data_IF_280777276123
#
_entry.id   IF_280777276123
#
_cell.length_a   1.000
_cell.length_b   1.000
_cell.length_c   1.000
_cell.angle_alpha   90.00
_cell.angle_beta   90.00
_cell.angle_gamma   90.00
#
_symmetry.space_group_name_H-M   'P 1'
#
loop_
_entity.id
_entity.type
_entity.pdbx_description
1 polymer ?
#
# COMPACT_ATOMS: atom_id res chain seq x y z
N UNK A 1 51.55 3.52 -25.83
CA UNK A 1 50.64 3.50 -25.73
C UNK A 1 49.93 3.29 -25.25
N UNK A 2 50.23 3.68 -24.87
CA UNK A 2 49.08 2.61 -24.60
C UNK A 2 48.12 2.95 -23.87
N UNK A 3 48.40 3.42 -23.60
CA UNK A 3 47.37 3.44 -22.63
C UNK A 3 46.66 3.65 -22.31
N UNK A 4 46.30 3.75 -23.55
CA UNK A 4 45.38 4.50 -23.37
C UNK A 4 44.27 3.62 -23.29
N UNK A 5 44.17 3.62 -22.89
CA UNK A 5 43.39 2.93 -22.77
C UNK A 5 42.74 2.99 -22.09
N UNK A 6 43.33 2.73 -22.04
CA UNK A 6 42.56 2.85 -21.23
C UNK A 6 41.69 3.43 -20.76
N UNK A 7 42.07 3.55 -20.92
CA UNK A 7 41.27 3.58 -20.48
C UNK A 7 40.13 3.95 -19.82
N UNK A 8 39.94 3.68 -19.72
CA UNK A 8 38.99 3.62 -19.27
C UNK A 8 38.42 3.06 -19.04
N UNK A 9 38.74 2.95 -19.24
CA UNK A 9 38.29 3.52 -18.87
C UNK A 9 37.14 3.08 -18.08
N UNK A 10 37.44 3.28 -18.30
CA UNK A 10 36.76 3.03 -17.82
C UNK A 10 35.65 3.15 -17.33
N UNK A 11 35.86 2.94 -17.32
CA UNK A 11 34.81 2.80 -16.50
C UNK A 11 34.29 3.26 -16.29
N UNK A 12 34.46 3.04 -16.21
CA UNK A 12 33.38 3.24 -15.90
C UNK A 12 32.71 3.00 -15.97
N UNK A 13 32.74 3.07 -16.15
CA UNK A 13 31.92 3.01 -16.06
C UNK A 13 31.20 2.29 -15.38
N UNK A 14 31.29 2.13 -15.20
CA UNK A 14 30.72 2.28 -15.13
C UNK A 14 29.96 1.80 -14.13
N UNK A 15 30.54 2.47 -13.88
CA UNK A 15 30.31 1.79 -12.89
C UNK A 15 28.89 2.29 -12.74
N UNK A 16 28.78 2.99 -13.28
CA UNK A 16 28.13 3.43 -12.93
C UNK A 16 27.37 2.91 -12.89
N UNK A 17 27.38 2.46 -13.28
CA UNK A 17 25.94 1.90 -13.23
C UNK A 17 25.76 1.33 -12.49
N UNK A 18 26.18 1.47 -12.68
CA UNK A 18 25.83 0.34 -11.53
C UNK A 18 24.88 0.78 -10.56
N UNK A 19 25.72 1.97 -10.20
CA UNK A 19 25.08 2.41 -9.71
C UNK A 19 23.07 2.65 -9.41
N UNK A 20 23.42 2.43 -10.79
CA UNK A 20 21.69 2.81 -11.07
C UNK A 20 21.24 1.97 -10.62
N UNK A 21 21.36 1.08 -10.74
CA UNK A 21 20.35 -0.03 -10.52
C UNK A 21 19.83 0.34 -9.07
N UNK A 22 20.45 0.44 -8.87
CA UNK A 22 19.78 0.49 -7.86
C UNK A 22 18.99 1.06 -7.13
N UNK A 23 18.48 1.74 -7.51
CA UNK A 23 17.65 2.55 -7.01
C UNK A 23 16.75 1.85 -6.19
N UNK A 24 16.23 0.72 -6.88
CA UNK A 24 15.09 0.42 -6.36
C UNK A 24 15.44 -0.08 -4.91
N UNK A 25 16.29 -0.53 -4.11
CA UNK A 25 15.82 -0.32 -2.85
C UNK A 25 15.17 -0.50 -2.53
N UNK A 26 15.64 -1.13 -1.22
CA UNK A 26 14.72 -1.02 -0.08
C UNK A 26 14.23 0.32 0.06
N UNK A 27 12.76 0.40 -0.01
CA UNK A 27 12.27 1.74 -0.05
C UNK A 27 12.60 2.31 1.56
N UNK A 28 13.28 3.54 1.68
CA UNK A 28 13.63 4.53 2.94
C UNK A 28 12.03 4.80 3.30
N UNK A 29 12.86 5.15 4.24
CA UNK A 29 11.36 6.04 5.63
C UNK A 29 10.81 6.63 4.67
N UNK A 30 11.79 7.98 3.59
CA UNK A 30 10.84 8.67 2.84
C UNK A 30 10.36 8.07 1.90
N UNK A 31 10.77 6.97 1.47
CA UNK A 31 9.48 6.42 0.42
C UNK A 31 8.62 5.75 0.95
N UNK A 32 8.50 4.88 1.94
CA UNK A 32 7.52 4.72 2.81
C UNK A 32 6.99 5.65 2.75
N UNK A 33 7.06 6.70 3.26
CA UNK A 33 5.99 8.16 3.88
C UNK A 33 5.23 8.21 2.19
N UNK A 34 5.89 8.10 0.73
CA UNK A 34 5.45 8.39 -0.20
C UNK A 34 4.17 7.86 -0.82
N UNK A 35 4.22 6.25 0.38
CA UNK A 35 3.34 5.12 -0.25
C UNK A 35 2.08 5.57 0.70
N UNK A 36 1.10 7.04 1.04
CA UNK A 36 0.21 6.72 1.74
C UNK A 36 -0.07 5.75 1.96
N UNK A 37 -0.46 5.49 3.39
CA UNK A 37 -2.00 4.53 3.35
C UNK A 37 -3.10 5.04 2.98
N UNK A 38 -3.98 4.32 2.66
CA UNK A 38 -4.67 3.98 2.09
C UNK A 38 -5.79 3.40 3.13
N UNK A 39 -7.12 3.91 2.89
CA UNK A 39 -8.16 3.71 4.03
C UNK A 39 -9.37 2.72 3.16
N UNK A 40 -9.79 1.69 3.35
CA UNK A 40 -10.38 0.96 2.43
C UNK A 40 -11.70 0.82 3.62
N UNK A 41 -12.75 1.23 3.34
CA UNK A 41 -14.34 0.63 3.87
C UNK A 41 -14.54 -0.46 3.20
N UNK A 42 -14.91 -2.21 4.30
CA UNK A 42 -15.02 -2.95 3.34
C UNK A 42 -16.53 -3.55 3.46
N UNK A 43 -17.42 -2.13 4.21
CA UNK A 43 -19.06 -2.45 3.93
C UNK A 43 -19.65 -1.87 2.83
N UNK A 44 -21.21 -2.45 2.57
CA UNK A 44 -21.62 -2.14 1.24
C UNK A 44 -21.54 -0.83 1.06
N UNK A 45 -21.94 -0.87 -0.18
CA UNK A 45 -21.76 0.31 -1.29
C UNK A 45 -23.59 1.32 -0.07
N UNK A 46 -24.32 0.82 0.40
CA UNK A 46 -24.98 1.58 1.18
C UNK A 46 -24.78 1.98 2.28
N UNK A 47 -24.04 1.21 3.01
CA UNK A 47 -23.44 1.79 4.42
C UNK A 47 -22.87 2.68 4.27
N UNK A 48 -21.74 2.57 3.05
CA UNK A 48 -20.64 3.61 2.80
C UNK A 48 -21.22 4.57 2.58
N UNK A 49 -22.98 4.80 1.79
CA UNK A 49 -23.41 6.01 1.41
C UNK A 49 -24.08 6.57 2.14
N UNK A 50 -24.38 5.85 3.66
CA UNK A 50 -25.11 6.06 4.23
C UNK A 50 -23.99 7.51 5.49
N UNK A 51 -22.66 6.87 5.42
CA UNK A 51 -21.62 8.04 6.11
C UNK A 51 -20.50 6.94 6.03
N UNK A 52 -19.16 7.44 6.33
CA UNK A 52 -18.26 7.05 5.91
C UNK A 52 -16.48 8.07 6.36
N UNK A 53 -15.35 7.63 6.67
CA UNK A 53 -14.31 8.32 6.73
C UNK A 53 -14.07 8.60 5.78
N UNK A 54 -13.68 10.05 5.81
CA UNK A 54 -13.66 11.22 4.39
C UNK A 54 -12.13 10.44 3.24
N UNK A 55 -11.64 10.19 3.95
CA UNK A 55 -10.82 9.23 3.21
C UNK A 55 -10.54 7.88 2.44
N UNK A 56 -11.91 7.41 3.14
CA UNK A 56 -11.76 5.93 2.66
C UNK A 56 -12.49 5.63 1.42
N UNK A 57 -12.12 5.10 0.88
CA UNK A 57 -12.65 3.74 -0.30
C UNK A 57 -13.42 2.82 -0.35
N UNK A 58 -14.34 2.60 -0.70
CA UNK A 58 -15.58 1.27 -0.90
C UNK A 58 -14.96 0.40 -1.37
N UNK A 59 -14.82 -0.60 -0.89
CA UNK A 59 -14.64 -1.97 -1.77
C UNK A 59 -15.18 -3.28 -0.74
N UNK A 60 -16.04 -3.33 -1.43
CA UNK A 60 -17.38 -4.18 -0.31
C UNK A 60 -16.42 -5.27 -0.17
N UNK A 61 -16.01 -6.58 0.74
CA UNK A 61 -15.60 -7.46 1.47
C UNK A 61 -15.31 -8.48 0.08
N UNK A 62 -16.52 -8.59 -0.56
CA UNK A 62 -16.83 -9.72 -1.32
C UNK A 62 -16.56 -9.30 -2.60
N UNK A 63 -15.61 -8.35 -3.07
CA UNK A 63 -14.89 -7.49 -4.23
C UNK A 63 -13.77 -7.28 -3.85
N UNK A 64 -12.89 -7.59 -2.29
CA UNK A 64 -11.76 -6.89 -1.91
C UNK A 64 -10.51 -7.26 -3.02
N UNK A 65 -10.38 -8.83 -3.12
CA UNK A 65 -8.94 -9.23 -3.84
C UNK A 65 -9.29 -8.76 -5.10
N UNK A 66 -10.58 -8.53 -5.46
CA UNK A 66 -10.11 -8.51 -7.40
C UNK A 66 -10.21 -7.14 -7.33
N UNK A 67 -10.54 -6.37 -6.43
CA UNK A 67 -10.18 -4.50 -6.60
C UNK A 67 -9.28 -4.39 -5.70
N UNK A 68 -8.87 -4.66 -4.60
CA UNK A 68 -8.04 -3.73 -4.17
C UNK A 68 -6.46 -3.30 -4.97
N UNK A 69 -5.77 -3.73 -6.02
CA UNK A 69 -4.68 -3.28 -6.92
C UNK A 69 -5.20 -1.16 -7.33
N UNK A 70 -6.91 -1.33 -7.50
CA UNK A 70 -7.22 0.02 -7.65
C UNK A 70 -6.75 0.93 -6.81
N UNK A 71 -6.69 0.71 -5.20
CA UNK A 71 -6.42 1.73 -4.25
C UNK A 71 -5.21 1.58 -4.07
N UNK A 72 -4.51 -0.06 -3.79
CA UNK A 72 -3.51 -0.24 -3.71
C UNK A 72 -2.65 -0.97 -4.85
N UNK A 73 -2.15 -0.63 -5.81
CA UNK A 73 -1.40 -1.27 -7.17
C UNK A 73 -0.08 -2.00 -6.34
N UNK A 74 0.47 -1.33 -5.12
CA UNK A 74 1.78 -1.88 -4.71
C UNK A 74 1.12 -2.79 -3.29
N UNK A 75 2.01 -3.93 -3.48
CA UNK A 75 1.50 -4.64 -1.89
C UNK A 75 2.20 -4.29 -1.02
N UNK A 76 3.07 -3.41 -0.98
CA UNK A 76 4.07 -2.92 0.21
C UNK A 76 2.93 -1.54 1.34
N UNK A 77 2.25 -1.30 0.29
CA UNK A 77 1.19 -0.39 0.45
C UNK A 77 0.31 -0.33 1.93
N UNK A 78 0.22 0.48 2.67
CA UNK A 78 -0.21 0.51 4.10
C UNK A 78 -1.96 0.00 4.28
N UNK A 79 -2.40 -0.61 4.21
CA UNK A 79 -3.71 -0.92 3.74
C UNK A 79 -5.04 -0.95 5.45
N UNK A 80 -5.13 0.12 5.45
CA UNK A 80 -6.53 0.24 6.81
C UNK A 80 -7.81 0.32 6.44
N UNK A 81 -8.00 -1.03 7.04
CA UNK A 81 -9.77 -1.40 6.83
C UNK A 81 -10.28 -0.87 8.41
N UNK A 82 -11.47 -1.07 7.58
CA UNK A 82 -12.88 -0.87 8.80
C UNK A 82 -14.40 -1.25 8.35
N UNK A 83 -14.84 -2.00 9.18
CA UNK A 83 -16.11 -2.04 8.40
C UNK A 83 -17.07 -1.71 9.48
N UNK A 84 -18.51 -2.26 10.01
CA UNK A 84 -19.19 -1.94 10.54
C UNK A 84 -18.56 -2.21 12.02
N UNK A 85 -18.19 -3.37 12.19
CA UNK A 85 -17.90 -3.85 13.67
C UNK A 85 -16.23 -4.68 13.77
N UNK A 86 -15.82 -4.47 12.90
CA UNK A 86 -14.51 -5.56 12.42
C UNK A 86 -14.42 -6.65 12.19
N UNK A 87 -15.49 -6.93 11.81
CA UNK A 87 -15.86 -8.71 11.27
C UNK A 87 -15.48 -8.68 9.89
N UNK A 88 -15.42 -7.76 8.94
CA UNK A 88 -15.64 -7.85 7.88
C UNK A 88 -14.15 -7.42 7.27
N UNK A 89 -14.21 -6.41 8.27
CA UNK A 89 -12.39 -6.15 8.09
C UNK A 89 -11.47 -6.92 8.39
N UNK A 90 -12.09 -7.74 9.03
CA UNK A 90 -10.77 -9.29 9.58
C UNK A 90 -10.80 -9.95 8.20
N UNK A 91 -12.25 -10.54 7.76
CA UNK A 91 -12.01 -11.49 6.44
C UNK A 91 -10.84 -10.77 5.74
N UNK A 92 -11.46 -9.18 5.18
CA UNK A 92 -10.71 -9.11 4.21
C UNK A 92 -9.32 -8.83 4.32
N UNK A 93 -8.78 -8.33 5.31
CA UNK A 93 -7.56 -8.25 6.00
C UNK A 93 -6.82 -10.12 5.65
N UNK A 94 -7.15 -11.32 6.03
CA UNK A 94 -6.73 -12.20 5.89
C UNK A 94 -6.91 -12.86 4.34
N UNK A 95 -7.75 -12.13 3.19
CA UNK A 95 -7.99 -12.62 2.14
C UNK A 95 -6.81 -11.89 1.89
N UNK A 96 -6.20 -10.31 1.70
CA UNK A 96 -5.29 -9.53 1.55
C UNK A 96 -3.85 -10.34 1.71
N UNK A 97 -3.68 -10.84 2.93
CA UNK A 97 -2.74 -11.47 3.28
C UNK A 97 -2.49 -12.50 2.04
N UNK A 98 -3.36 -13.09 2.13
CA UNK A 98 -2.80 -14.70 0.98
C UNK A 98 -2.74 -13.48 -0.51
N UNK A 99 -3.26 -12.74 -0.75
CA UNK A 99 -3.04 -12.29 -2.60
C UNK A 99 -1.50 -11.22 -2.18
N UNK A 100 -0.86 -11.32 -1.02
CA UNK A 100 0.40 -11.24 -0.98
C UNK A 100 0.74 -9.99 -0.46
N UNK A 101 -0.21 -8.72 0.15
CA UNK A 101 -0.01 -7.98 0.85
C UNK A 101 0.10 -8.06 2.09
N UNK A 102 1.52 -6.95 2.36
CA UNK A 102 2.44 -7.08 3.67
C UNK A 102 2.12 -6.41 4.68
N UNK A 103 0.89 -5.04 4.44
CA UNK A 103 0.80 -4.20 5.48
C UNK A 103 0.19 -4.05 5.78
N UNK A 104 -1.26 -5.08 6.10
CA UNK A 104 -2.45 -4.72 6.08
C UNK A 104 -3.20 -4.66 7.62
N UNK A 105 -4.03 -3.71 8.16
CA UNK A 105 -4.79 -3.59 9.53
C UNK A 105 -5.77 -3.39 9.75
N UNK A 106 -6.65 -3.95 10.47
CA UNK A 106 -8.06 -3.89 10.50
C UNK A 106 -7.97 -2.95 11.99
N UNK A 107 -8.75 -1.87 11.75
CA UNK A 107 -9.05 -0.97 12.85
C UNK A 107 -10.71 -1.05 13.38
N UNK A 108 -11.06 -1.88 13.18
CA UNK A 108 -12.72 -2.31 14.18
C UNK A 108 -13.72 -1.69 12.67
N UNK A 109 -14.24 -0.88 13.49
CA UNK A 109 -15.98 -0.30 13.54
C UNK A 109 -16.23 0.93 13.23
N UNK A 110 -16.48 1.39 12.52
CA UNK A 110 -16.72 3.20 11.63
C UNK A 110 -17.47 3.73 13.13
N UNK A 111 -18.23 3.31 13.77
CA UNK A 111 -18.59 4.30 14.92
C UNK A 111 -17.52 4.73 16.22
N UNK A 112 -16.79 3.12 15.98
CA UNK A 112 -15.98 3.26 17.02
C UNK A 112 -14.75 4.08 16.87
N UNK A 113 -14.26 4.38 15.18
CA UNK A 113 -13.36 5.38 14.74
C UNK A 113 -13.62 6.75 15.21
N UNK A 114 -15.18 6.56 14.60
CA UNK A 114 -15.93 8.39 14.80
C UNK A 114 -15.77 8.86 16.61
N UNK A 115 -15.66 7.50 17.33
CA UNK A 115 -15.13 7.95 18.81
C UNK A 115 -14.02 8.18 18.80
N UNK A 116 -13.32 8.44 18.05
CA UNK A 116 -12.08 8.32 18.48
C UNK A 116 -11.67 9.78 17.81
N UNK A 117 -12.48 10.31 17.55
CA UNK A 117 -11.87 11.52 16.62
C UNK A 117 -11.87 11.38 14.96
N UNK A 118 -12.04 10.40 14.67
CA UNK A 118 -12.07 10.30 13.06
C UNK A 118 -12.89 10.79 12.72
N UNK A 119 -13.02 11.25 11.35
CA UNK A 119 -13.86 11.89 10.48
C UNK A 119 -13.79 10.85 9.21
#
# INVERSE_FOLDING_TARGET
>A
MNIKHLITTALIASAAFAAQAAPQKPVSAAQAAQHSAVWIDVRSEQEFSEGHLHNAVNIPIDQIVRRIHEAAPDKDTPVNLYCRSGRRAEAALQELKKAGYTNVANHGGYEDLLKKGMK
#
